data_IF_319680660634
#
_entry.id   IF_319680660634
#
_cell.length_a   1.000
_cell.length_b   1.000
_cell.length_c   1.000
_cell.angle_alpha   90.00
_cell.angle_beta   90.00
_cell.angle_gamma   90.00
#
_symmetry.space_group_name_H-M   'P 1'
#
loop_
_entity.id
_entity.type
_entity.pdbx_description
1 polymer ?
#
# COMPACT_ATOMS: atom_id res chain seq x y z
N UNK A 1 -21.38 0.51 -58.26
CA UNK A 1 -21.21 0.64 -57.18
C UNK A 1 -20.94 -0.02 -56.17
N UNK A 2 -21.19 -1.35 -56.48
CA UNK A 2 -20.79 -2.16 -55.30
C UNK A 2 -18.94 -1.83 -54.41
N UNK A 3 -18.51 -1.69 -55.56
CA UNK A 3 -16.74 -1.49 -55.02
C UNK A 3 -16.75 -0.47 -54.39
N UNK A 4 -17.19 0.73 -54.10
CA UNK A 4 -17.27 1.94 -53.38
C UNK A 4 -18.00 1.23 -51.87
N UNK A 5 -19.09 0.72 -52.06
CA UNK A 5 -19.39 0.19 -50.70
C UNK A 5 -18.47 0.05 -49.95
N UNK A 6 -17.87 -1.48 -50.82
CA UNK A 6 -17.56 -2.39 -49.74
C UNK A 6 -16.27 -2.01 -48.90
N UNK A 7 -15.80 -1.16 -50.16
CA UNK A 7 -14.35 0.10 -49.17
C UNK A 7 -14.36 0.77 -48.40
N UNK A 8 -15.93 1.45 -48.07
CA UNK A 8 -16.33 2.02 -47.11
C UNK A 8 -16.63 1.32 -45.68
N UNK A 9 -17.49 0.09 -45.95
CA UNK A 9 -17.44 -0.66 -45.30
C UNK A 9 -16.59 -1.32 -44.01
N UNK A 10 -15.40 -1.91 -45.17
CA UNK A 10 -13.99 -2.52 -44.55
C UNK A 10 -13.44 -1.23 -43.42
N UNK A 11 -13.61 0.24 -44.04
CA UNK A 11 -12.75 1.16 -43.44
C UNK A 11 -13.73 1.68 -42.14
N UNK A 12 -14.90 1.05 -42.18
CA UNK A 12 -15.72 1.49 -40.78
C UNK A 12 -15.50 0.37 -39.90
N UNK A 13 -15.45 -0.58 -40.52
CA UNK A 13 -15.15 -2.03 -39.56
C UNK A 13 -13.94 -1.87 -38.64
N UNK A 14 -13.06 -1.52 -39.59
CA UNK A 14 -11.38 -1.41 -39.49
C UNK A 14 -10.88 -0.20 -38.30
N UNK A 15 -11.92 0.88 -38.09
CA UNK A 15 -11.90 2.09 -37.35
C UNK A 15 -12.90 1.70 -36.14
N UNK A 16 -13.70 0.65 -35.98
CA UNK A 16 -14.73 0.58 -34.89
C UNK A 16 -13.52 -1.05 -33.96
N UNK A 17 -12.64 -1.56 -34.61
CA UNK A 17 -12.22 -2.31 -34.11
C UNK A 17 -11.15 -1.61 -33.36
N UNK A 18 -10.25 -0.70 -34.44
CA UNK A 18 -9.20 0.32 -33.24
C UNK A 18 -9.70 0.68 -32.34
N UNK A 19 -11.04 1.51 -32.45
CA UNK A 19 -11.28 1.97 -31.30
C UNK A 19 -11.65 1.02 -30.12
N UNK A 20 -12.44 -0.34 -30.10
CA UNK A 20 -12.76 -1.10 -29.30
C UNK A 20 -10.86 -1.63 -28.38
N UNK A 21 -9.83 -1.52 -29.47
CA UNK A 21 -8.78 -2.05 -28.65
C UNK A 21 -7.85 -0.76 -27.98
N UNK A 22 -8.68 0.63 -28.18
CA UNK A 22 -8.08 1.69 -27.18
C UNK A 22 -8.87 1.94 -25.91
N UNK A 23 -10.12 1.04 -26.15
CA UNK A 23 -10.87 1.02 -24.50
C UNK A 23 -9.68 0.70 -23.24
N UNK A 24 -8.81 0.11 -23.40
CA UNK A 24 -8.06 -0.88 -22.11
C UNK A 24 -7.50 0.25 -20.94
N UNK A 25 -8.08 0.89 -20.20
CA UNK A 25 -7.41 1.99 -19.36
C UNK A 25 -7.60 1.03 -18.04
N UNK A 26 -6.17 1.50 -17.27
CA UNK A 26 -6.41 1.28 -16.06
C UNK A 26 -6.71 1.71 -15.26
N UNK A 27 -7.75 1.18 -14.34
CA UNK A 27 -8.32 1.49 -13.06
C UNK A 27 -7.81 2.26 -12.12
N UNK A 28 -7.45 3.55 -11.92
CA UNK A 28 -6.78 4.39 -11.03
C UNK A 28 -7.61 4.58 -9.35
N UNK A 29 -6.98 4.53 -8.62
CA UNK A 29 -7.60 4.91 -7.25
C UNK A 29 -6.74 5.34 -6.65
N UNK A 30 -7.14 6.83 -5.98
CA UNK A 30 -6.86 7.73 -5.22
C UNK A 30 -7.05 7.00 -3.82
N UNK A 31 -6.37 7.11 -2.82
CA UNK A 31 -6.84 6.91 -1.64
C UNK A 31 -5.93 7.95 -0.20
N UNK A 32 -6.79 8.41 1.13
CA UNK A 32 -5.77 8.84 1.73
C UNK A 32 -6.27 10.78 1.77
N UNK A 33 -5.45 11.49 2.48
CA UNK A 33 -5.92 13.04 2.43
C UNK A 33 -4.63 13.33 2.35
N UNK A 34 -4.49 13.85 1.12
CA UNK A 34 -3.06 14.77 0.87
C UNK A 34 -2.98 16.05 1.21
N UNK A 35 -2.28 16.54 2.05
CA UNK A 35 -2.41 17.98 2.24
C UNK A 35 -1.90 18.77 0.82
N UNK A 36 -2.91 19.88 1.00
CA UNK A 36 -2.22 21.05 0.09
C UNK A 36 -0.87 21.69 0.59
N UNK A 37 -0.05 21.74 -0.19
CA UNK A 37 1.13 22.74 -0.36
C UNK A 37 0.84 24.25 0.22
N UNK A 38 -0.37 24.73 0.29
CA UNK A 38 -0.50 26.04 1.21
C UNK A 38 -0.77 26.12 2.28
N UNK A 39 -1.40 24.80 2.76
CA UNK A 39 -1.29 24.57 4.02
C UNK A 39 -0.38 23.83 4.62
N UNK A 40 -0.07 23.10 4.15
CA UNK A 40 1.58 22.76 4.90
C UNK A 40 2.71 24.12 5.16
N UNK A 41 2.26 25.23 3.80
CA UNK A 41 3.52 26.21 4.40
C UNK A 41 2.93 27.28 5.37
N UNK A 42 1.56 27.17 6.27
CA UNK A 42 1.32 27.31 6.96
C UNK A 42 1.53 26.93 8.29
N UNK A 43 2.18 25.87 8.47
CA UNK A 43 2.73 25.39 9.67
C UNK A 43 3.84 25.57 10.30
N UNK A 44 3.70 25.92 11.29
CA UNK A 44 5.46 26.91 11.46
C UNK A 44 6.18 25.99 12.74
N UNK A 45 7.69 25.44 11.99
CA UNK A 45 8.10 24.59 13.23
C UNK A 45 8.38 25.23 14.52
N UNK A 46 8.47 25.07 15.66
CA UNK A 46 8.31 25.87 16.94
C UNK A 46 7.51 26.58 17.36
N UNK A 47 6.28 26.98 16.69
CA UNK A 47 4.78 27.59 16.89
C UNK A 47 3.68 26.68 16.94
N UNK A 48 3.63 26.02 15.82
CA UNK A 48 2.61 25.57 15.34
C UNK A 48 1.97 23.96 16.16
N UNK A 49 0.79 24.29 17.20
CA UNK A 49 0.60 23.49 17.96
C UNK A 49 -0.01 21.99 17.39
N UNK A 50 -0.43 20.66 18.04
CA UNK A 50 -1.31 19.51 17.79
C UNK A 50 -2.66 19.66 17.10
N UNK A 51 -3.32 20.90 17.96
CA UNK A 51 -4.30 21.83 17.52
C UNK A 51 -4.25 22.35 16.13
N UNK A 52 -3.52 23.22 15.66
CA UNK A 52 -3.62 23.58 15.00
C UNK A 52 -3.37 22.85 13.58
N UNK A 53 -1.97 22.10 13.42
CA UNK A 53 -2.49 21.13 12.55
C UNK A 53 -3.55 20.25 12.24
N UNK A 54 -4.53 20.02 13.46
CA UNK A 54 -5.45 19.38 12.99
C UNK A 54 -6.82 20.14 12.56
N UNK A 55 -6.47 21.30 13.35
CA UNK A 55 -7.69 22.61 12.53
C UNK A 55 -7.24 22.92 11.55
N UNK A 56 -6.18 22.76 10.41
CA UNK A 56 -5.81 23.02 9.06
C UNK A 56 -5.79 21.63 8.43
N UNK A 57 -5.20 20.58 8.79
CA UNK A 57 -5.08 19.42 8.16
C UNK A 57 -6.32 18.51 8.61
N UNK A 58 -6.66 18.57 9.00
CA UNK A 58 -7.88 17.49 9.69
C UNK A 58 -6.58 16.31 10.46
N UNK A 59 -7.10 15.10 11.16
CA UNK A 59 -6.43 14.05 12.01
C UNK A 59 -5.84 13.42 10.68
N UNK A 60 -4.40 13.02 11.36
CA UNK A 60 -3.69 12.01 10.06
C UNK A 60 -4.28 10.87 10.31
N UNK A 61 -3.94 10.65 8.97
CA UNK A 61 -3.84 8.95 8.44
C UNK A 61 -3.70 8.17 9.34
N UNK A 62 -2.52 8.20 10.04
CA UNK A 62 -2.20 7.14 11.22
C UNK A 62 -1.11 7.76 11.72
N UNK A 63 -0.86 7.10 13.42
CA UNK A 63 -0.16 7.63 14.19
C UNK A 63 1.13 6.90 14.10
N UNK A 64 2.65 6.90 14.17
CA UNK A 64 3.39 6.24 14.26
C UNK A 64 3.40 5.09 15.13
N UNK A 65 3.91 4.01 14.75
CA UNK A 65 4.11 2.70 15.97
C UNK A 65 4.93 2.97 16.64
N UNK A 66 6.02 3.18 16.92
CA UNK A 66 6.83 3.80 17.94
C UNK A 66 6.59 5.17 18.44
N UNK A 67 6.17 5.99 17.62
CA UNK A 67 6.10 7.38 18.86
C UNK A 67 4.52 8.01 18.34
N UNK A 68 4.12 8.08 19.33
CA UNK A 68 3.14 8.66 19.12
C UNK A 68 2.60 9.98 19.00
N UNK A 69 4.00 10.59 18.95
CA UNK A 69 4.07 12.11 18.71
C UNK A 69 4.63 12.34 17.28
N UNK A 70 4.57 11.48 16.61
CA UNK A 70 4.80 11.51 14.91
C UNK A 70 3.67 11.43 14.24
N UNK A 71 2.58 12.07 13.77
CA UNK A 71 1.98 12.00 12.63
C UNK A 71 1.97 11.53 11.41
N UNK A 72 1.25 10.55 10.31
CA UNK A 72 1.59 10.44 9.36
C UNK A 72 0.53 10.84 8.52
N UNK A 73 0.60 11.49 7.73
CA UNK A 73 -0.43 12.20 6.32
C UNK A 73 -0.27 11.33 4.99
N UNK A 74 -0.56 10.32 4.51
CA UNK A 74 -0.66 9.38 3.64
C UNK A 74 -1.26 9.69 2.47
N UNK A 75 -1.06 9.60 1.09
CA UNK A 75 -1.88 9.64 -0.09
C UNK A 75 -1.04 8.89 -0.90
N UNK A 76 -2.16 7.98 -1.34
CA UNK A 76 -1.28 6.77 -2.44
C UNK A 76 -2.29 6.85 -3.57
N UNK A 77 -2.08 6.74 -5.02
CA UNK A 77 -2.70 6.68 -6.15
C UNK A 77 -1.88 5.09 -6.68
N UNK A 78 -3.21 3.94 -6.69
CA UNK A 78 -2.85 2.71 -6.90
C UNK A 78 -4.16 2.33 -8.32
N UNK A 79 -2.78 1.91 -9.58
CA UNK A 79 -3.53 1.60 -10.80
C UNK A 79 -3.31 0.27 -10.69
N UNK A 80 -4.90 -0.20 -10.88
CA UNK A 80 -4.87 -1.95 -11.85
C UNK A 80 -5.39 -1.72 -12.97
N UNK A 81 -4.56 -2.83 -14.01
CA UNK A 81 -4.64 -2.94 -15.00
C UNK A 81 -5.47 -4.15 -15.45
N UNK A 82 -6.92 -4.29 -15.45
CA UNK A 82 -7.56 -5.96 -15.36
C UNK A 82 -7.75 -6.74 -14.74
N UNK A 83 -6.57 -7.68 -14.75
CA UNK A 83 -6.58 -8.80 -13.78
C UNK A 83 -5.29 -9.18 -13.19
N UNK A 84 -4.48 -7.81 -13.44
CA UNK A 84 -2.58 -8.18 -13.05
C UNK A 84 -2.70 -7.35 -11.49
N UNK A 85 -1.59 -7.43 -10.74
CA UNK A 85 -1.53 -6.79 -9.56
C UNK A 85 -1.68 -5.69 -9.33
N UNK A 86 -2.11 -4.98 -8.50
CA UNK A 86 -2.72 -3.57 -8.27
C UNK A 86 -0.76 -3.14 -8.15
N UNK A 87 -0.38 -1.97 -8.81
CA UNK A 87 0.55 -1.32 -8.37
C UNK A 87 0.57 0.50 -8.52
N UNK A 88 0.99 0.58 -7.45
CA UNK A 88 1.30 2.23 -6.62
C UNK A 88 1.92 3.07 -7.01
N UNK A 89 1.74 3.51 -7.85
CA UNK A 89 2.16 4.75 -9.11
C UNK A 89 2.70 5.95 -8.56
N UNK A 90 2.06 6.37 -7.66
CA UNK A 90 2.34 7.56 -6.51
C UNK A 90 2.02 7.43 -5.03
N UNK A 91 3.51 7.66 -4.62
CA UNK A 91 2.72 7.97 -3.17
C UNK A 91 3.43 8.95 -2.61
N UNK A 92 2.62 9.70 -1.67
CA UNK A 92 3.58 10.64 -0.55
C UNK A 92 3.16 10.50 0.69
N UNK A 93 4.16 10.79 1.81
CA UNK A 93 3.51 10.92 2.81
C UNK A 93 4.55 12.16 3.69
N UNK A 94 3.34 13.21 4.50
CA UNK A 94 3.65 13.85 5.13
C UNK A 94 4.25 13.49 6.41
N UNK A 95 5.39 13.91 7.16
CA UNK A 95 5.29 13.14 8.69
C UNK A 95 5.63 14.46 9.43
N UNK A 96 5.08 14.45 10.43
CA UNK A 96 4.76 15.89 11.16
C UNK A 96 5.01 15.01 12.67
N UNK A 97 6.18 15.38 13.32
CA UNK A 97 6.66 15.11 14.53
C UNK A 97 6.29 16.52 15.79
N UNK A 98 6.04 16.29 16.89
CA UNK A 98 5.53 17.21 17.52
C UNK A 98 6.74 16.41 18.54
N UNK A 99 7.02 18.52 19.94
CA UNK A 99 7.88 18.18 20.82
C UNK A 99 7.37 17.72 22.17
N UNK A 100 7.59 18.16 22.88
CA UNK A 100 7.00 17.44 24.59
C UNK A 100 6.15 18.67 24.97
N UNK A 101 6.22 19.85 24.17
CA UNK A 101 5.04 20.90 24.58
C UNK A 101 3.89 20.69 23.82
N UNK A 102 3.72 19.78 23.11
CA UNK A 102 2.78 19.41 21.51
C UNK A 102 2.91 20.71 20.27
N UNK A 103 4.23 20.83 20.31
CA UNK A 103 4.42 22.00 18.74
C UNK A 103 5.22 21.20 18.19
N UNK A 104 4.98 21.67 16.90
CA UNK A 104 5.51 20.73 15.69
C UNK A 104 6.88 21.09 15.67
N UNK A 105 7.67 19.56 15.80
CA UNK A 105 9.57 20.10 16.27
C UNK A 105 9.64 19.93 14.55
N UNK A 106 9.20 19.27 13.59
CA UNK A 106 9.87 18.98 12.27
C UNK A 106 8.32 18.45 11.53
N UNK A 107 8.74 19.22 9.98
CA UNK A 107 7.67 18.54 8.76
C UNK A 107 8.51 18.17 7.96
N UNK A 108 8.33 17.26 7.20
CA UNK A 108 9.06 15.74 6.33
C UNK A 108 7.68 15.51 5.28
N UNK A 109 8.16 15.81 4.06
CA UNK A 109 7.98 15.03 3.14
C UNK A 109 9.03 13.85 2.33
N UNK A 110 7.98 12.45 1.67
CA UNK A 110 8.73 11.78 1.21
C UNK A 110 7.80 10.59 0.17
N UNK A 111 8.38 11.10 -0.90
CA UNK A 111 7.61 10.37 -2.06
C UNK A 111 8.12 8.94 -2.48
N UNK A 112 7.25 7.79 -3.25
CA UNK A 112 7.40 6.27 -3.72
C UNK A 112 9.00 6.30 -3.80
N UNK A 113 9.58 7.12 -4.31
CA UNK A 113 11.26 6.79 -4.75
C UNK A 113 12.00 6.94 -3.54
N UNK A 114 11.39 7.12 -2.06
CA UNK A 114 12.39 7.06 -0.95
C UNK A 114 11.92 6.33 0.00
N UNK A 115 11.24 4.83 -0.56
CA UNK A 115 10.73 3.95 -0.18
C UNK A 115 12.16 2.89 0.12
N UNK A 116 12.12 2.67 1.35
CA UNK A 116 13.10 1.51 1.73
C UNK A 116 13.47 0.27 1.45
N UNK A 117 13.68 -0.66 0.31
CA UNK A 117 13.46 -1.82 0.65
C UNK A 117 13.96 -2.71 2.26
N UNK A 118 12.60 -3.53 2.74
CA UNK A 118 13.14 -4.08 3.73
C UNK A 118 13.81 -5.81 3.56
N UNK A 119 14.85 -6.12 3.88
CA UNK A 119 15.37 -6.98 3.66
C UNK A 119 14.55 -7.92 5.23
N UNK A 120 14.33 -8.89 5.17
CA UNK A 120 14.09 -9.52 6.28
C UNK A 120 15.10 -10.50 6.74
N UNK A 121 15.43 -10.91 8.19
CA UNK A 121 16.45 -11.85 8.51
C UNK A 121 16.72 -13.01 8.47
N UNK A 122 17.36 -13.80 7.35
CA UNK A 122 17.75 -15.37 7.33
C UNK A 122 17.39 -16.02 8.66
N UNK A 123 17.07 -15.45 9.88
CA UNK A 123 17.56 -16.08 11.05
C UNK A 123 15.92 -16.99 10.82
N UNK A 124 16.14 -17.99 11.21
CA UNK A 124 14.98 -18.80 12.01
C UNK A 124 14.68 -19.08 13.29
N UNK A 125 13.57 -18.81 13.54
CA UNK A 125 13.12 -19.20 15.25
C UNK A 125 13.22 -20.63 15.29
N UNK A 126 14.31 -21.21 16.36
CA UNK A 126 13.93 -22.92 16.07
C UNK A 126 12.63 -22.77 16.68
N UNK A 127 11.41 -24.24 16.44
CA UNK A 127 10.74 -24.76 17.45
C UNK A 127 10.64 -25.25 18.57
N UNK A 128 9.87 -24.94 19.59
CA UNK A 128 9.86 -25.44 20.75
C UNK A 128 9.47 -26.93 20.73
N UNK A 129 9.20 -27.33 19.62
CA UNK A 129 8.36 -28.83 19.80
C UNK A 129 9.57 -29.85 19.46
N UNK A 130 9.26 -31.14 19.22
CA UNK A 130 10.14 -32.25 18.78
C UNK A 130 10.13 -32.26 17.29
N UNK A 131 11.33 -32.08 16.64
CA UNK A 131 11.69 -32.07 15.75
C UNK A 131 11.77 -33.77 15.31
N UNK A 132 10.53 -34.67 14.69
CA UNK A 132 10.23 -35.61 14.72
C UNK A 132 11.01 -35.62 13.03
N UNK A 133 11.67 -36.92 12.67
CA UNK A 133 12.74 -37.22 11.40
C UNK A 133 11.31 -38.09 10.14
N UNK A 134 11.67 -37.90 9.23
CA UNK A 134 10.73 -38.53 8.18
C UNK A 134 10.23 -39.65 8.58
N UNK A 135 11.05 -40.88 8.93
CA UNK A 135 10.89 -42.32 9.70
C UNK A 135 9.87 -42.24 10.73
N UNK A 136 10.22 -41.01 11.60
CA UNK A 136 9.38 -41.11 13.10
C UNK A 136 7.63 -40.24 12.88
N UNK A 137 7.86 -39.77 11.81
CA UNK A 137 6.75 -39.34 11.05
C UNK A 137 5.79 -40.59 10.83
N UNK A 138 6.63 -41.36 9.69
CA UNK A 138 5.81 -42.53 9.50
C UNK A 138 5.53 -43.77 10.65
N UNK A 139 6.23 -43.89 10.99
CA UNK A 139 6.10 -44.68 12.31
C UNK A 139 5.75 -44.80 13.10
N UNK A 140 5.50 -43.41 13.69
CA UNK A 140 5.31 -43.23 14.91
C UNK A 140 4.11 -43.13 15.50
N UNK A 141 2.88 -44.09 14.65
CA UNK A 141 1.71 -44.41 15.31
C UNK A 141 1.94 -46.11 15.84
N UNK A 142 3.02 -46.52 15.41
CA UNK A 142 3.17 -47.99 15.30
C UNK A 142 3.03 -48.20 16.96
N UNK A 143 2.56 -49.38 17.20
CA UNK A 143 2.93 -49.57 18.93
C UNK A 143 2.08 -48.79 19.59
N UNK A 144 1.13 -47.86 19.34
CA UNK A 144 0.36 -47.09 20.17
C UNK A 144 -1.04 -47.69 20.36
N UNK A 145 -0.82 -48.90 21.17
CA UNK A 145 -2.73 -49.65 22.02
C UNK A 145 -3.10 -49.10 23.00
N UNK A 146 -4.16 -48.83 22.95
CA UNK A 146 -4.71 -47.94 24.07
C UNK A 146 -4.80 -48.77 24.98
N UNK A 147 -4.54 -48.74 26.23
CA UNK A 147 -4.81 -49.33 27.74
C UNK A 147 -6.37 -49.19 27.93
N UNK A 148 -7.12 -49.79 27.67
CA UNK A 148 -8.29 -49.97 28.37
C UNK A 148 -8.05 -50.71 29.63
N UNK A 149 -8.47 -49.31 30.62
CA UNK A 149 -7.57 -49.89 31.83
C UNK A 149 -8.94 -50.52 32.54
N UNK A 150 -9.05 -51.69 33.10
CA UNK A 150 -9.95 -52.46 33.65
C UNK A 150 -9.48 -52.30 35.13
#
# INVERSE_FOLDING_TARGET
MDSRLKRFTFLCVAGLTAAYLAACSPQIANRGNLPEPEDLAQIKVGQSTKGDVTDLLGTPSSVATFDPNVWLYISRQVETLAFFKPEVTKQEVVVISFDASNRVDLVKEYHLEDGKRVEPSDRVTPTAGRELTILQQLFGNLGRFSETAK
#
